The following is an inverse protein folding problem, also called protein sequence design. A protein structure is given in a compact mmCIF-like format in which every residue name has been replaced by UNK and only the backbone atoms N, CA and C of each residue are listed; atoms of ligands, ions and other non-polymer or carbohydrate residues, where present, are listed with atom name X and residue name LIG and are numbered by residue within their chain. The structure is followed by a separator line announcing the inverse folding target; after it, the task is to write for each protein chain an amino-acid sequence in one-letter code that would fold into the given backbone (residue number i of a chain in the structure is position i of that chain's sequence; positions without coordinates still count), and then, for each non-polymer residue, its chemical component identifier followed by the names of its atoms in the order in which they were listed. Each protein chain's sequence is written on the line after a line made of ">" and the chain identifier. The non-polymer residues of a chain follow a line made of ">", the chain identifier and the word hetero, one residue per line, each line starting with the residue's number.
data_IF_645181010149
#
_entry.id   IF_645181010149
#
_cell.length_a   1.000
_cell.length_b   1.000
_cell.length_c   1.000
_cell.angle_alpha   90.00
_cell.angle_beta   90.00
_cell.angle_gamma   90.00
#
_symmetry.space_group_name_H-M   'P 1'
#
loop_
_entity.id
_entity.type
_entity.pdbx_description
1 polymer ?
#
# COMPACT_ATOMS: atom_id res chain seq x y z
N UNK A 1 0.44 -53.03 -5.21
CA UNK A 1 -0.31 -52.08 -4.05
C UNK A 1 1.07 -51.61 -3.60
N UNK A 2 1.59 -50.48 -4.47
CA UNK A 2 2.80 -49.59 -3.96
C UNK A 2 2.94 -49.38 -2.44
N UNK A 3 3.57 -49.24 -1.83
CA UNK A 3 3.98 -49.08 -0.54
C UNK A 3 4.33 -47.30 -0.71
N UNK A 4 3.55 -46.65 0.01
CA UNK A 4 4.17 -44.93 -0.38
C UNK A 4 4.91 -44.73 0.39
N UNK A 5 6.16 -44.15 0.16
CA UNK A 5 6.79 -43.61 1.00
C UNK A 5 6.70 -42.81 2.69
N UNK A 6 7.22 -43.29 3.42
CA UNK A 6 7.19 -42.25 4.61
C UNK A 6 7.38 -40.35 4.36
N UNK A 7 7.36 -39.99 3.65
CA UNK A 7 7.59 -38.63 3.63
C UNK A 7 6.17 -37.95 2.37
N UNK A 8 5.74 -39.32 1.62
CA UNK A 8 4.79 -39.10 0.89
C UNK A 8 3.39 -39.14 2.05
N UNK A 9 3.75 -39.87 2.79
CA UNK A 9 2.48 -40.36 4.22
C UNK A 9 2.30 -38.93 4.50
N UNK A 10 3.89 -38.27 4.92
CA UNK A 10 3.40 -36.95 5.55
C UNK A 10 2.86 -35.85 4.97
N UNK A 11 3.57 -35.66 3.74
CA UNK A 11 2.97 -34.59 2.65
C UNK A 11 1.31 -35.03 2.52
N UNK A 12 0.95 -36.11 2.31
CA UNK A 12 -1.02 -36.08 2.47
C UNK A 12 -0.99 -36.06 3.55
N UNK A 13 -0.82 -36.30 4.81
CA UNK A 13 -1.20 -35.83 6.11
C UNK A 13 -1.08 -33.93 6.15
N UNK A 14 -0.24 -33.31 5.38
CA UNK A 14 -0.56 -31.89 5.61
C UNK A 14 -1.32 -31.83 4.90
N UNK A 15 -1.74 -32.19 3.59
CA UNK A 15 -2.62 -31.22 2.64
C UNK A 15 -3.90 -31.50 2.91
N UNK A 16 -4.07 -33.02 3.66
CA UNK A 16 -5.28 -32.95 4.38
C UNK A 16 -5.31 -31.96 5.59
N UNK A 17 -4.82 -30.94 6.43
CA UNK A 17 -5.05 -30.33 7.48
C UNK A 17 -4.98 -29.04 6.69
N UNK A 18 -4.07 -28.67 5.71
CA UNK A 18 -4.00 -27.18 5.21
C UNK A 18 -5.24 -27.07 4.23
N UNK A 19 -6.08 -28.01 3.66
CA UNK A 19 -7.71 -27.57 2.58
C UNK A 19 -8.12 -27.23 3.80
N UNK A 20 -8.73 -27.13 5.03
CA UNK A 20 -9.29 -26.61 5.76
C UNK A 20 -9.56 -24.80 5.78
N UNK A 21 -8.07 -24.27 5.63
CA UNK A 21 -7.90 -23.61 5.47
C UNK A 21 -8.59 -22.86 4.73
N UNK A 22 -9.44 -23.25 3.06
CA UNK A 22 -9.53 -22.98 1.54
C UNK A 22 -11.13 -23.10 2.09
N UNK A 23 -11.37 -24.11 2.60
CA UNK A 23 -13.17 -24.76 2.81
C UNK A 23 -13.64 -23.69 3.80
N UNK A 24 -12.73 -23.28 4.81
CA UNK A 24 -13.48 -22.62 6.10
C UNK A 24 -12.62 -20.75 5.53
N UNK A 25 -12.21 -20.95 4.25
CA UNK A 25 -10.94 -19.52 4.21
C UNK A 25 -11.70 -17.81 4.28
N UNK A 26 -13.20 -17.97 4.21
CA UNK A 26 -14.13 -16.88 4.07
C UNK A 26 -14.32 -16.21 5.41
N UNK A 27 -14.00 -17.46 6.25
CA UNK A 27 -14.48 -16.95 7.89
C UNK A 27 -13.24 -15.53 8.47
N UNK A 28 -12.32 -16.07 8.60
CA UNK A 28 -11.06 -15.35 9.02
C UNK A 28 -11.78 -13.43 8.61
N UNK A 29 -12.41 -13.50 7.20
CA UNK A 29 -12.89 -12.04 7.03
C UNK A 29 -13.77 -11.77 7.10
N UNK A 30 -15.07 -12.69 7.37
CA UNK A 30 -16.71 -12.61 7.71
C UNK A 30 -16.58 -11.99 9.36
N UNK A 31 -15.61 -12.71 10.07
CA UNK A 31 -15.24 -12.72 11.31
C UNK A 31 -15.34 -11.45 11.82
N UNK A 32 -14.16 -10.76 10.71
CA UNK A 32 -13.62 -9.55 11.46
C UNK A 32 -14.53 -8.36 11.17
N UNK A 33 -14.95 -8.38 9.62
CA UNK A 33 -16.20 -7.57 9.51
C UNK A 33 -17.35 -7.70 10.64
N UNK A 34 -17.60 -8.75 11.02
CA UNK A 34 -18.45 -8.78 12.16
C UNK A 34 -18.19 -7.71 13.38
N UNK A 35 -17.06 -8.03 13.73
CA UNK A 35 -16.16 -7.43 14.63
C UNK A 35 -15.94 -5.87 14.46
N UNK A 36 -15.85 -5.35 13.82
CA UNK A 36 -16.12 -3.97 12.64
C UNK A 36 -17.45 -3.22 12.90
N UNK A 37 -18.60 -4.31 12.52
CA UNK A 37 -20.04 -3.63 12.41
C UNK A 37 -20.40 -3.78 14.04
N UNK A 38 -20.00 -4.94 14.90
CA UNK A 38 -20.53 -5.11 15.78
C UNK A 38 -19.73 -3.60 16.70
N UNK A 39 -18.73 -2.61 16.32
CA UNK A 39 -17.73 -1.96 16.84
C UNK A 39 -16.98 -2.62 18.10
N UNK A 40 -16.65 -3.61 18.34
CA UNK A 40 -15.62 -4.34 19.46
C UNK A 40 -14.37 -3.19 20.00
N UNK A 41 -13.75 -3.10 18.81
CA UNK A 41 -12.20 -2.47 18.98
C UNK A 41 -12.93 -0.73 19.73
N UNK A 42 -13.69 -0.26 19.27
CA UNK A 42 -14.38 1.03 19.55
C UNK A 42 -14.83 1.42 21.04
N UNK A 43 -15.59 -0.23 21.50
CA UNK A 43 -16.38 -0.29 23.00
C UNK A 43 -14.86 -0.71 23.75
N UNK A 44 -14.00 -1.30 23.73
CA UNK A 44 -12.69 -1.74 24.23
C UNK A 44 -11.84 -0.66 24.67
N UNK A 45 -11.97 0.31 23.49
CA UNK A 45 -10.95 1.58 23.44
C UNK A 45 -11.78 2.50 24.29
N UNK A 46 -13.07 2.70 24.34
CA UNK A 46 -13.81 3.67 25.00
C UNK A 46 -14.05 3.08 26.46
N UNK A 47 -13.66 1.95 27.05
CA UNK A 47 -13.73 1.61 28.20
C UNK A 47 -12.51 1.78 28.81
N UNK A 48 -11.08 1.75 28.24
CA UNK A 48 -10.13 2.20 28.38
C UNK A 48 -9.33 1.20 29.41
N UNK A 49 -9.84 -0.06 29.35
CA UNK A 49 -9.18 -1.27 29.89
C UNK A 49 -9.86 -2.74 29.77
N UNK A 50 -9.36 -3.71 30.38
CA UNK A 50 -10.15 -5.48 29.69
C UNK A 50 -11.56 -4.82 30.38
N UNK A 51 -12.18 -5.85 29.54
CA UNK A 51 -13.34 -6.22 30.00
C UNK A 51 -13.90 -7.83 29.92
N UNK A 52 -15.18 -8.37 30.66
CA UNK A 52 -15.35 -9.39 30.63
C UNK A 52 -16.89 -9.68 29.77
N UNK A 53 -16.87 -10.55 29.54
CA UNK A 53 -17.54 -11.14 28.22
C UNK A 53 -18.91 -10.58 28.89
N UNK A 54 -19.35 -10.37 29.89
CA UNK A 54 -21.09 -10.09 30.24
C UNK A 54 -20.85 -8.49 30.07
N UNK A 55 -19.91 -7.83 30.47
CA UNK A 55 -19.63 -6.30 30.15
C UNK A 55 -19.71 -5.69 28.68
N UNK A 56 -18.95 -6.89 27.89
CA UNK A 56 -18.68 -6.87 26.46
C UNK A 56 -20.07 -6.81 25.81
N UNK A 57 -20.77 -7.79 26.17
CA UNK A 57 -22.44 -8.09 25.39
C UNK A 57 -23.06 -6.73 25.94
N UNK A 58 -22.91 -6.70 27.01
CA UNK A 58 -24.31 -5.55 27.80
C UNK A 58 -23.66 -4.15 27.01
N UNK A 59 -22.17 -3.85 26.71
CA UNK A 59 -22.16 -2.73 25.85
C UNK A 59 -22.34 -2.52 24.65
N UNK A 60 -21.96 -4.07 23.89
CA UNK A 60 -23.08 -3.92 22.75
C UNK A 60 -24.12 -4.33 22.17
N UNK A 61 -24.73 -4.22 23.68
CA UNK A 61 -26.28 -4.90 23.18
C UNK A 61 -26.69 -6.31 22.48
N UNK A 62 -25.88 -7.11 22.58
CA UNK A 62 -25.57 -8.34 21.85
C UNK A 62 -25.57 -9.56 22.59
N UNK A 63 -25.77 -10.84 21.98
CA UNK A 63 -25.98 -12.35 22.78
C UNK A 63 -24.59 -12.61 23.48
N UNK A 64 -24.54 -12.84 24.45
CA UNK A 64 -23.34 -13.25 25.52
C UNK A 64 -22.98 -14.44 24.78
N UNK A 65 -23.40 -15.16 24.37
CA UNK A 65 -22.82 -16.65 23.77
C UNK A 65 -22.35 -17.10 22.67
N UNK A 66 -23.07 -15.97 21.44
CA UNK A 66 -22.94 -15.70 19.90
C UNK A 66 -21.45 -14.57 20.65
N UNK A 67 -21.64 -13.92 21.32
CA UNK A 67 -20.39 -12.99 21.60
C UNK A 67 -19.29 -13.95 21.87
N UNK A 68 -19.48 -14.87 22.65
CA UNK A 68 -18.49 -15.86 23.41
C UNK A 68 -17.81 -16.55 22.30
N UNK A 69 -18.49 -17.03 20.97
CA UNK A 69 -18.08 -17.86 20.16
C UNK A 69 -17.21 -16.79 19.01
N UNK A 70 -17.72 -16.13 18.39
CA UNK A 70 -16.66 -14.74 17.77
C UNK A 70 -15.74 -14.15 18.70
N UNK A 71 -15.46 -14.05 19.97
CA UNK A 71 -14.81 -13.61 20.45
C UNK A 71 -13.15 -14.89 20.78
N UNK A 72 -14.20 -15.91 20.76
CA UNK A 72 -13.34 -16.72 21.11
C UNK A 72 -12.24 -17.08 19.36
N UNK A 73 -13.23 -17.26 18.64
CA UNK A 73 -12.71 -16.94 17.15
C UNK A 73 -11.05 -16.28 16.79
N UNK A 74 -11.53 -14.43 17.34
CA UNK A 74 -11.00 -13.68 17.41
C UNK A 74 -10.01 -13.69 18.30
N UNK A 75 -9.98 -13.98 18.92
CA UNK A 75 -8.63 -14.34 20.19
C UNK A 75 -7.88 -15.33 19.52
N UNK A 76 -8.34 -16.48 19.02
CA UNK A 76 -7.43 -17.49 18.61
C UNK A 76 -6.35 -16.75 17.30
N UNK A 77 -7.31 -16.39 16.93
CA UNK A 77 -6.56 -15.16 15.27
C UNK A 77 -5.80 -14.10 16.18
N UNK A 78 -5.52 -13.31 17.15
CA UNK A 78 -4.71 -12.86 18.12
C UNK A 78 -5.39 -11.50 17.75
N UNK A 79 -6.54 -11.41 17.21
CA UNK A 79 -7.21 -9.84 17.11
C UNK A 79 -7.23 -9.25 17.93
N UNK A 80 -8.09 -9.86 19.13
CA UNK A 80 -8.24 -9.46 20.38
C UNK A 80 -7.38 -10.28 21.24
N UNK A 81 -6.87 -10.16 22.50
CA UNK A 81 -6.31 -11.06 23.51
C UNK A 81 -7.30 -11.56 24.51
N UNK A 82 -7.01 -12.96 25.16
CA UNK A 82 -7.86 -12.70 26.52
C UNK A 82 -7.00 -12.60 27.77
N UNK A 83 -7.06 -11.85 28.79
CA UNK A 83 -6.72 -12.17 29.97
C UNK A 83 -7.23 -12.69 31.31
N UNK A 84 -6.21 -13.34 32.28
CA UNK A 84 -7.19 -13.86 32.91
C UNK A 84 -5.79 -13.02 34.20
N UNK A 85 -6.51 -12.46 35.38
CA UNK A 85 -5.77 -12.28 36.36
C UNK A 85 -5.59 -13.18 37.37
N UNK A 86 -5.89 -14.05 37.61
CA UNK A 86 -5.52 -15.25 38.07
C UNK A 86 -6.79 -16.54 37.45
N UNK A 87 -6.33 -18.17 38.42
CA UNK A 87 -6.50 -18.97 37.53
C UNK A 87 -8.38 -19.09 37.80
N UNK A 88 -9.04 -18.17 38.51
CA UNK A 88 -10.07 -17.74 39.58
C UNK A 88 -10.99 -16.50 39.08
N UNK A 89 -10.26 -16.15 38.37
CA UNK A 89 -10.79 -14.94 37.47
C UNK A 89 -11.81 -15.22 36.14
N UNK A 90 -13.04 -14.20 36.15
CA UNK A 90 -13.50 -14.26 34.84
C UNK A 90 -12.86 -13.66 33.66
N UNK A 91 -12.35 -14.48 32.98
CA UNK A 91 -11.79 -14.44 31.39
C UNK A 91 -11.91 -12.61 30.70
N UNK A 92 -11.02 -11.82 30.56
CA UNK A 92 -11.65 -10.23 30.19
C UNK A 92 -10.76 -10.31 28.83
N UNK A 93 -10.93 -9.53 27.56
CA UNK A 93 -10.67 -9.16 27.01
C UNK A 93 -10.29 -7.98 26.67
N UNK A 94 -8.68 -7.79 25.95
CA UNK A 94 -8.13 -6.53 25.81
C UNK A 94 -7.86 -6.27 24.04
N UNK A 95 -7.23 -5.32 24.04
CA UNK A 95 -7.15 -4.70 22.49
C UNK A 95 -5.70 -5.59 22.01
N UNK A 96 -5.30 -5.45 20.96
CA UNK A 96 -4.02 -5.96 20.41
C UNK A 96 -3.21 -4.96 19.48
N UNK A 97 -2.61 -5.06 19.01
CA UNK A 97 -1.74 -3.64 17.66
C UNK A 97 -2.72 -3.90 16.66
N UNK A 98 -3.57 -5.28 16.41
CA UNK A 98 -3.92 -5.37 15.02
C UNK A 98 -5.47 -5.29 15.48
N UNK A 99 -6.27 -5.85 16.70
CA UNK A 99 -8.02 -4.88 16.99
C UNK A 99 -7.56 -3.39 16.64
N UNK A 100 -6.80 -3.02 17.17
CA UNK A 100 -6.27 -0.94 17.16
C UNK A 100 -6.84 -0.71 15.59
N UNK A 101 -6.08 -1.68 14.30
CA UNK A 101 -6.17 -1.46 13.30
C UNK A 101 -7.95 -1.41 12.59
N UNK A 102 -8.96 -1.58 13.53
CA UNK A 102 -10.01 -1.49 13.33
C UNK A 102 -11.01 -0.50 14.35
N UNK A 103 -10.32 0.39 14.71
CA UNK A 103 -11.30 1.28 15.59
C UNK A 103 -11.49 2.26 14.67
N UNK A 104 -12.92 2.60 14.84
CA UNK A 104 -13.41 3.20 13.70
C UNK A 104 -13.10 4.95 13.18
N UNK A 105 -12.75 5.52 14.17
CA UNK A 105 -11.83 7.17 14.05
C UNK A 105 -10.75 6.75 14.48
N UNK A 106 -9.62 5.05 14.28
CA UNK A 106 -8.06 6.05 14.53
C UNK A 106 -8.03 6.45 12.83
N UNK A 107 -6.78 7.54 13.30
CA UNK A 107 -5.78 8.08 11.94
C UNK A 107 -5.45 6.19 11.15
N UNK A 108 -5.05 5.80 11.72
CA UNK A 108 -4.34 4.50 11.26
C UNK A 108 -5.54 3.08 10.94
N UNK A 109 -6.66 3.78 10.88
CA UNK A 109 -7.76 2.60 10.69
C UNK A 109 -8.10 1.87 9.46
N UNK A 110 -7.44 0.52 9.23
CA UNK A 110 -8.37 -0.47 8.37
C UNK A 110 -9.67 -0.66 8.01
N UNK A 111 -10.63 -0.37 8.98
CA UNK A 111 -11.73 -1.00 8.91
C UNK A 111 -12.62 -0.54 7.97
N UNK A 112 -12.23 0.71 7.53
CA UNK A 112 -13.03 0.89 5.91
C UNK A 112 -12.59 -0.15 4.76
N UNK A 113 -11.81 0.08 4.66
CA UNK A 113 -10.67 -0.77 3.71
C UNK A 113 -11.12 -2.72 3.82
N UNK A 114 -11.70 -3.20 4.95
CA UNK A 114 -12.26 -4.39 5.13
C UNK A 114 -13.45 -4.45 5.30
N UNK A 115 -14.49 -3.02 5.42
CA UNK A 115 -15.64 -3.00 5.12
C UNK A 115 -16.09 -3.29 3.44
N UNK A 116 -15.32 -2.63 2.94
CA UNK A 116 -15.37 -2.58 1.11
C UNK A 116 -14.73 -3.81 0.78
N UNK A 117 -13.89 -4.59 1.15
CA UNK A 117 -13.41 -5.58 0.55
C UNK A 117 -14.44 -6.61 0.41
N UNK A 118 -14.79 -6.89 2.00
CA UNK A 118 -16.29 -7.99 2.16
C UNK A 118 -17.38 -7.02 1.75
N UNK A 119 -17.59 -6.69 0.93
CA UNK A 119 -19.08 -6.09 0.51
C UNK A 119 -19.54 -7.37 -0.11
N UNK A 120 -20.97 -6.97 -0.27
CA UNK A 120 -21.75 -7.72 -1.59
C UNK A 120 -21.30 -7.14 -2.68
N UNK A 121 -21.07 -6.30 -2.55
CA UNK A 121 -20.83 -5.88 -4.29
C UNK A 121 -19.18 -6.14 -4.80
N UNK A 122 -17.97 -6.27 -3.43
CA UNK A 122 -16.88 -6.73 -4.01
C UNK A 122 -16.78 -8.22 -3.94
N UNK A 123 -17.60 -8.65 -3.08
CA UNK A 123 -17.68 -10.23 -3.20
C UNK A 123 -18.09 -11.06 -4.55
N UNK A 124 -19.26 -10.68 -5.19
CA UNK A 124 -19.87 -11.35 -5.56
C UNK A 124 -18.91 -11.26 -7.47
N UNK A 125 -17.77 -11.06 -7.28
CA UNK A 125 -16.87 -11.01 -8.81
C UNK A 125 -16.23 -12.43 -8.60
N UNK A 126 -15.87 -12.29 -7.62
CA UNK A 126 -15.37 -13.78 -7.10
C UNK A 126 -15.93 -14.91 -7.52
N UNK A 127 -17.40 -14.92 -7.33
CA UNK A 127 -17.75 -16.34 -7.69
C UNK A 127 -17.96 -16.48 -9.40
N UNK A 128 -17.55 -15.47 -9.97
CA UNK A 128 -16.98 -15.61 -11.32
C UNK A 128 -15.67 -15.66 -12.40
N UNK A 129 -14.87 -15.96 -11.06
CA UNK A 129 -13.34 -15.92 -11.87
C UNK A 129 -13.44 -17.19 -12.65
N UNK A 130 -13.86 -18.11 -12.63
CA UNK A 130 -13.65 -19.45 -13.20
C UNK A 130 -14.34 -19.37 -14.92
N UNK A 131 -15.49 -18.34 -14.69
CA UNK A 131 -16.14 -18.20 -16.20
C UNK A 131 -14.95 -17.62 -16.65
N UNK A 132 -14.68 -15.96 -15.94
CA UNK A 132 -14.04 -15.08 -16.55
C UNK A 132 -12.55 -15.58 -17.33
N UNK A 133 -12.06 -16.23 -16.20
CA UNK A 133 -10.88 -17.14 -16.89
C UNK A 133 -11.00 -18.02 -18.27
N UNK A 134 -12.02 -18.73 -18.47
CA UNK A 134 -12.38 -19.14 -19.72
C UNK A 134 -12.78 -18.48 -20.88
N UNK A 135 -13.33 -17.04 -20.46
CA UNK A 135 -13.80 -15.88 -21.44
C UNK A 135 -13.07 -15.07 -21.42
N UNK A 136 -12.55 -14.78 -22.73
CA UNK A 136 -11.25 -13.81 -23.25
C UNK A 136 -11.95 -12.71 -23.13
N UNK A 137 -11.55 -11.34 -22.01
CA UNK A 137 -11.74 -10.38 -22.26
C UNK A 137 -12.88 -9.75 -21.74
N UNK A 138 -13.96 -10.50 -20.52
CA UNK A 138 -14.29 -9.85 -19.70
C UNK A 138 -14.28 -10.24 -18.25
N UNK A 139 -14.26 -9.24 -17.71
CA UNK A 139 -13.54 -8.87 -16.05
C UNK A 139 -14.75 -10.02 -15.42
N UNK A 140 -14.42 -10.05 -13.99
CA UNK A 140 -14.80 -11.15 -13.09
C UNK A 140 -16.18 -9.81 -12.24
N UNK A 141 -15.89 -9.12 -12.69
CA UNK A 141 -16.76 -7.64 -11.91
C UNK A 141 -18.13 -7.60 -12.98
N UNK A 142 -17.45 -7.54 -14.38
CA UNK A 142 -18.12 -6.96 -15.47
C UNK A 142 -19.50 -8.36 -15.70
N UNK A 143 -19.04 -9.31 -15.72
CA UNK A 143 -20.16 -10.57 -15.52
C UNK A 143 -20.37 -10.93 -14.06
N UNK A 144 -20.39 -10.26 -12.79
CA UNK A 144 -21.34 -9.78 -12.12
C UNK A 144 -22.50 -8.85 -11.94
N UNK A 145 -21.90 -8.27 -12.65
CA UNK A 145 -22.64 -6.52 -12.51
C UNK A 145 -22.88 -6.34 -13.56
N UNK A 146 -23.05 -6.49 -14.89
CA UNK A 146 -23.03 -6.60 -16.17
C UNK A 146 -22.65 -4.87 -17.11
N UNK A 147 -21.31 -4.38 -16.34
CA UNK A 147 -20.70 -3.27 -16.40
C UNK A 147 -18.85 -3.25 -15.77
N UNK A 148 -18.62 -2.34 -16.18
CA UNK A 148 -16.83 -2.27 -15.94
C UNK A 148 -17.17 -1.61 -14.50
N UNK A 149 -16.12 -1.26 -13.70
CA UNK A 149 -16.09 -1.35 -12.19
C UNK A 149 -16.34 0.24 -12.10
N UNK A 150 -15.76 1.31 -12.67
CA UNK A 150 -15.53 2.67 -12.68
C UNK A 150 -16.94 3.00 -13.36
N UNK A 151 -17.43 2.29 -13.89
CA UNK A 151 -18.93 2.77 -14.70
C UNK A 151 -20.38 2.45 -13.14
N UNK A 152 -20.16 1.54 -12.71
CA UNK A 152 -21.02 0.61 -11.75
C UNK A 152 -20.62 1.87 -10.99
N UNK A 153 -19.17 2.17 -10.25
CA UNK A 153 -19.23 3.05 -9.47
C UNK A 153 -19.48 4.20 -9.28
N UNK A 154 -19.68 5.30 -10.27
CA UNK A 154 -20.12 6.25 -11.10
C UNK A 154 -21.93 6.61 -10.98
N UNK A 155 -22.50 5.09 -11.21
CA UNK A 155 -23.92 4.98 -11.10
C UNK A 155 -24.47 4.53 -9.51
N UNK A 156 -23.70 4.16 -8.91
CA UNK A 156 -24.11 3.81 -7.60
C UNK A 156 -23.54 4.56 -6.11
N UNK A 157 -24.02 5.57 -5.89
CA UNK A 157 -23.31 6.65 -5.20
C UNK A 157 -23.38 5.99 -3.35
N UNK A 158 -23.79 5.05 -3.09
CA UNK A 158 -23.47 4.04 -1.72
C UNK A 158 -21.92 3.28 -2.16
N UNK A 159 -22.17 3.02 -3.05
CA UNK A 159 -20.75 2.11 -3.48
C UNK A 159 -19.43 3.15 -3.82
N UNK A 160 -20.01 3.74 -4.46
CA UNK A 160 -18.92 5.04 -4.39
C UNK A 160 -18.50 5.76 -3.21
N UNK A 161 -18.86 5.91 -2.02
CA UNK A 161 -19.03 6.23 -0.89
C UNK A 161 -18.05 5.13 -0.54
N UNK A 162 -18.79 3.97 -0.51
CA UNK A 162 -17.80 2.94 0.75
C UNK A 162 -16.61 2.86 -0.03
N UNK A 163 -15.94 2.87 -1.82
CA UNK A 163 -14.99 2.69 -2.23
C UNK A 163 -13.66 3.80 -2.14
N UNK A 164 -14.50 4.84 -1.76
CA UNK A 164 -13.59 6.28 -1.51
C UNK A 164 -12.92 6.12 0.03
N UNK A 165 -14.14 5.80 1.10
CA UNK A 165 -14.06 5.92 2.59
C UNK A 165 -12.64 4.52 1.96
N UNK A 166 -12.26 3.32 1.80
CA UNK A 166 -11.80 2.40 1.85
C UNK A 166 -10.51 2.75 1.75
N UNK A 167 -10.05 3.29 0.07
CA UNK A 167 -8.82 3.37 -0.60
C UNK A 167 -8.47 4.64 0.41
N UNK A 168 -9.47 5.73 0.74
CA UNK A 168 -9.02 6.72 1.33
C UNK A 168 -8.14 5.88 2.72
N UNK A 169 -8.63 5.42 3.54
CA UNK A 169 -7.72 4.87 4.66
C UNK A 169 -6.32 3.97 4.59
N UNK A 170 -6.19 3.50 3.81
CA UNK A 170 -4.73 3.22 3.45
C UNK A 170 -4.30 4.20 2.62
N UNK A 171 -4.67 4.93 1.91
CA UNK A 171 -4.23 6.29 1.32
C UNK A 171 -3.17 7.24 2.54
N UNK A 172 -3.91 7.44 3.58
CA UNK A 172 -3.62 7.71 4.56
C UNK A 172 -1.87 7.60 5.52
N UNK A 173 -2.20 6.02 5.65
CA UNK A 173 -1.27 5.76 6.15
C UNK A 173 -0.30 5.25 4.85
N UNK A 174 -0.27 5.12 3.76
CA UNK A 174 0.75 5.07 2.88
C UNK A 174 1.53 6.54 2.65
N UNK A 175 0.78 7.50 2.61
CA UNK A 175 1.22 8.87 2.35
C UNK A 175 1.81 9.51 3.13
N UNK A 176 1.59 8.81 4.55
CA UNK A 176 2.71 9.23 5.80
C UNK A 176 3.91 8.72 5.59
N UNK A 177 4.00 7.80 5.40
CA UNK A 177 4.87 6.60 5.33
C UNK A 177 6.10 7.19 4.17
N UNK A 178 5.41 7.47 2.83
CA UNK A 178 5.80 8.10 1.56
C UNK A 178 6.60 9.24 2.17
N UNK A 179 6.01 10.10 2.35
CA UNK A 179 6.25 11.56 3.10
C UNK A 179 7.49 11.63 4.19
N UNK A 180 7.57 10.67 4.97
CA UNK A 180 8.25 10.34 5.80
C UNK A 180 10.08 10.01 5.38
N UNK A 181 10.09 9.05 4.91
CA UNK A 181 10.87 7.95 4.10
C UNK A 181 11.65 8.68 2.62
N UNK A 182 10.25 9.20 1.89
CA UNK A 182 10.70 10.09 0.78
C UNK A 182 10.66 11.19 0.84
N UNK A 183 11.41 12.06 1.86
CA UNK A 183 11.02 13.88 1.63
C UNK A 183 11.57 14.47 0.63
N UNK A 184 12.59 13.97 0.24
CA UNK A 184 13.60 14.29 -1.18
C UNK A 184 12.87 14.02 -2.16
N UNK A 185 11.88 13.22 -2.27
CA UNK A 185 10.75 13.43 -3.85
C UNK A 185 10.18 14.63 -3.99
N UNK A 186 9.32 15.44 -2.88
CA UNK A 186 9.01 16.69 -2.61
C UNK A 186 9.76 17.44 -2.97
N UNK A 187 11.09 18.02 -3.00
CA UNK A 187 12.15 19.32 -2.86
C UNK A 187 11.67 19.69 -4.51
N UNK A 188 11.71 20.96 -4.18
CA UNK A 188 11.40 21.83 -5.16
C UNK A 188 10.45 21.69 -5.98
N UNK A 189 9.63 21.59 -5.71
CA UNK A 189 7.97 21.10 -5.95
C UNK A 189 7.34 22.72 -5.24
N UNK A 190 6.52 23.06 -6.04
CA UNK A 190 5.66 24.89 -5.63
C UNK A 190 4.19 24.23 -6.14
N UNK A 191 3.93 23.62 -6.72
CA UNK A 191 2.60 22.99 -7.42
C UNK A 191 2.71 21.54 -7.61
N UNK A 192 1.61 19.99 -7.01
CA UNK A 192 1.28 19.14 -7.56
C UNK A 192 0.28 18.75 -8.07
N UNK A 193 -0.04 17.81 -8.69
CA UNK A 193 -1.36 17.59 -9.10
C UNK A 193 -1.61 15.57 -9.21
N UNK A 194 -2.65 15.40 -8.17
CA UNK A 194 -2.81 13.87 -7.48
C UNK A 194 -3.95 13.50 -8.83
N UNK A 195 -3.54 12.80 -9.56
CA UNK A 195 -4.17 12.67 -10.61
C UNK A 195 -4.76 11.26 -10.09
N UNK A 196 -6.01 11.21 -10.06
CA UNK A 196 -7.24 9.95 -9.74
C UNK A 196 -7.04 9.93 -8.12
N UNK A 197 -6.86 11.23 -7.98
CA UNK A 197 -6.64 11.53 -6.30
C UNK A 197 -8.18 11.21 -5.20
N UNK A 198 -9.40 10.83 -5.83
CA UNK A 198 -9.96 10.67 -4.99
C UNK A 198 -10.65 11.81 -4.29
N UNK A 199 -11.16 11.33 -2.58
CA UNK A 199 -11.23 12.44 -2.09
C UNK A 199 -10.43 13.56 -1.88
N UNK A 200 -9.26 13.13 -2.26
CA UNK A 200 -7.80 14.22 -1.70
C UNK A 200 -7.55 13.77 -0.18
N UNK A 201 -7.60 12.68 0.11
CA UNK A 201 -6.78 12.26 1.44
C UNK A 201 -5.70 12.13 1.22
N UNK A 202 -4.84 12.05 0.90
CA UNK A 202 -3.27 11.28 0.00
C UNK A 202 -2.61 12.93 -0.23
N UNK A 203 -3.69 13.90 -0.97
CA UNK A 203 -2.73 15.21 -1.33
C UNK A 203 -2.85 15.59 0.24
N UNK A 204 -4.17 16.23 0.81
CA UNK A 204 -4.26 16.49 2.64
C UNK A 204 -2.72 16.08 2.86
N UNK A 205 -2.40 14.81 3.26
CA UNK A 205 -1.48 14.31 4.33
C UNK A 205 -0.65 14.85 3.42
N UNK A 206 -0.05 15.02 2.00
CA UNK A 206 1.13 15.63 1.85
C UNK A 206 0.92 16.99 2.21
N UNK A 207 0.26 17.68 1.68
CA UNK A 207 0.18 19.23 1.62
C UNK A 207 0.04 19.90 3.25
N UNK A 208 -0.41 19.09 4.24
CA UNK A 208 -0.24 19.57 5.79
C UNK A 208 1.43 18.96 5.86
N UNK A 209 2.18 17.84 6.05
CA UNK A 209 3.57 17.85 6.01
C UNK A 209 4.47 18.67 4.89
N UNK A 210 4.39 19.07 3.80
CA UNK A 210 5.14 19.96 2.93
C UNK A 210 4.34 21.06 2.56
N UNK A 211 3.79 22.49 3.48
CA UNK A 211 2.87 23.25 3.29
C UNK A 211 3.14 24.47 2.52
N UNK A 212 4.80 24.07 1.74
CA UNK A 212 5.43 25.02 0.36
C UNK A 212 4.37 24.31 -0.75
N UNK A 213 3.47 23.40 -0.90
CA UNK A 213 3.06 22.42 -1.85
C UNK A 213 1.50 23.13 -1.76
N UNK A 214 1.19 24.01 -3.26
CA UNK A 214 0.09 23.93 -3.48
C UNK A 214 -0.62 22.31 -4.25
N UNK A 215 -1.57 22.03 -3.94
CA UNK A 215 -1.80 20.63 -4.26
C UNK A 215 -3.29 21.02 -5.18
N UNK A 216 -3.53 19.97 -6.24
CA UNK A 216 -4.49 20.01 -7.19
C UNK A 216 -4.74 18.50 -7.10
N UNK A 217 -5.97 18.26 -6.85
CA UNK A 217 -6.97 17.26 -6.65
C UNK A 217 -7.71 16.78 -7.88
N UNK A 218 -7.02 15.83 -8.44
CA UNK A 218 -7.76 15.51 -10.00
C UNK A 218 -8.16 14.54 -10.40
N UNK A 219 -9.76 14.35 -10.20
CA UNK A 219 -10.68 13.14 -10.36
C UNK A 219 -11.94 13.28 -11.28
N UNK A 220 -12.56 12.13 -11.21
CA UNK A 220 -13.77 12.01 -11.95
C UNK A 220 -14.90 13.33 -11.59
N UNK A 221 -16.18 14.25 -12.38
CA UNK A 221 -16.41 14.76 -11.91
C UNK A 221 -17.55 14.61 -10.67
N UNK A 222 -17.90 13.16 -10.35
CA UNK A 222 -18.84 12.52 -9.37
C UNK A 222 -18.09 12.36 -7.92
N UNK A 223 -16.36 12.19 -7.87
CA UNK A 223 -16.07 11.72 -7.18
C UNK A 223 -15.81 13.75 -6.64
N UNK A 224 -14.73 14.01 -7.35
CA UNK A 224 -14.82 15.69 -6.81
C UNK A 224 -15.88 15.98 -6.06
N UNK A 225 -16.78 15.99 -6.67
CA UNK A 225 -18.34 16.77 -6.42
C UNK A 225 -18.31 16.17 -4.83
N UNK A 226 -18.01 15.33 -4.20
CA UNK A 226 -18.34 15.25 -2.95
C UNK A 226 -16.96 14.67 -1.90
N UNK A 227 -15.81 15.62 -2.63
CA UNK A 227 -14.52 15.74 -1.99
C UNK A 227 -14.79 16.67 -0.47
N UNK A 228 -13.96 16.65 0.19
CA UNK A 228 -14.15 17.30 1.63
C UNK A 228 -13.31 18.71 1.11
N UNK A 229 -13.53 19.84 1.59
CA UNK A 229 -12.99 21.08 1.27
C UNK A 229 -11.73 20.97 2.33
N UNK A 230 -10.38 20.80 1.78
CA UNK A 230 -9.18 21.16 2.63
C UNK A 230 -8.12 22.61 1.88
N UNK A 231 -7.44 23.20 3.34
CA UNK A 231 -6.84 24.25 3.10
C UNK A 231 -5.56 23.83 2.05
N UNK A 232 -5.41 24.38 1.15
CA UNK A 232 -4.20 24.64 0.16
C UNK A 232 -4.09 23.91 -0.69
N UNK A 233 -5.51 23.14 -1.54
CA UNK A 233 -6.12 22.12 -1.89
C UNK A 233 -6.91 22.56 -2.72
N UNK A 234 -7.05 23.15 -4.09
CA UNK A 234 -7.89 22.94 -5.08
C UNK A 234 -8.24 21.50 -5.69
N UNK A 235 -9.66 21.23 -5.94
CA UNK A 235 -10.21 19.82 -6.05
C UNK A 235 -10.70 20.78 -8.18
N UNK A 236 -9.91 19.59 -8.53
CA UNK A 236 -10.34 20.40 -10.39
C UNK A 236 -11.35 18.68 -10.64
N UNK A 237 -12.05 18.61 -11.53
CA UNK A 237 -12.63 17.49 -12.32
C UNK A 237 -12.09 17.39 -13.96
N UNK A 238 -12.24 15.93 -14.21
CA UNK A 238 -11.79 16.07 -15.23
C UNK A 238 -11.64 14.22 -15.95
N UNK A 239 -11.07 13.85 -17.21
CA UNK A 239 -10.69 12.74 -17.37
C UNK A 239 -9.06 12.62 -17.87
N UNK A 240 -8.40 11.59 -16.91
CA UNK A 240 -7.09 11.86 -16.74
C UNK A 240 -6.17 11.41 -18.68
N UNK A 241 -7.25 10.70 -19.20
CA UNK A 241 -7.05 10.03 -20.52
C UNK A 241 -6.98 11.62 -21.83
N UNK A 242 -7.62 12.49 -21.44
CA UNK A 242 -7.78 13.66 -22.04
C UNK A 242 -6.78 14.55 -21.87
N UNK A 243 -6.67 15.11 -20.46
CA UNK A 243 -6.03 16.25 -20.09
C UNK A 243 -5.82 16.26 -18.61
N UNK A 244 -4.18 16.46 -17.82
CA UNK A 244 -3.67 16.43 -16.55
C UNK A 244 -3.47 18.02 -16.43
N UNK A 245 -3.99 18.19 -15.62
CA UNK A 245 -3.61 20.06 -15.11
C UNK A 245 -2.54 20.24 -14.86
N UNK A 246 -2.12 21.14 -14.71
CA UNK A 246 -0.51 21.77 -15.32
C UNK A 246 0.00 21.89 -13.69
N UNK A 247 1.10 21.51 -13.30
CA UNK A 247 1.85 21.35 -11.94
C UNK A 247 3.44 21.37 -12.28
N UNK A 248 4.32 21.61 -11.67
CA UNK A 248 5.83 20.95 -10.99
C UNK A 248 5.93 19.46 -11.27
N UNK A 249 4.75 18.83 -10.61
CA UNK A 249 4.77 17.08 -10.45
C UNK A 249 3.38 16.95 -10.30
N UNK A 250 3.56 15.34 -11.03
CA UNK A 250 2.33 14.75 -10.99
C UNK A 250 2.60 13.16 -10.18
N UNK A 251 0.95 13.21 -9.51
CA UNK A 251 1.51 12.17 -7.88
C UNK A 251 0.42 10.76 -8.61
N UNK A 252 0.61 9.81 -8.66
CA UNK A 252 -0.24 8.73 -8.93
C UNK A 252 -0.36 7.77 -7.93
N UNK A 253 -1.18 7.03 -7.25
CA UNK A 253 -1.20 6.23 -6.08
C UNK A 253 -2.31 5.38 -6.24
N UNK A 254 -2.11 3.90 -6.49
CA UNK A 254 -2.91 2.39 -7.13
C UNK A 254 -4.09 3.52 -8.20
N UNK A 255 -3.19 3.92 -9.38
CA UNK A 255 -4.09 4.12 -10.55
C UNK A 255 -3.71 3.06 -11.77
N UNK A 256 -2.16 3.35 -11.84
CA UNK A 256 -1.75 2.72 -12.97
C UNK A 256 -2.12 1.06 -13.16
N UNK A 257 -1.63 0.66 -11.84
CA UNK A 257 -2.27 -1.01 -11.80
C UNK A 257 -3.56 -1.41 -12.36
N UNK A 258 -4.97 -0.40 -12.13
CA UNK A 258 -5.95 -0.62 -13.21
C UNK A 258 -6.23 -0.82 -14.15
N UNK A 259 -5.21 -0.36 -15.28
CA UNK A 259 -4.56 -0.33 -16.37
C UNK A 259 -3.97 -1.28 -17.02
N UNK A 260 -3.99 -1.60 -18.11
CA UNK A 260 -3.37 -1.98 -19.53
C UNK A 260 -2.11 -1.06 -19.57
N UNK A 261 -0.93 -1.81 -19.91
CA UNK A 261 0.35 -1.01 -20.75
C UNK A 261 0.32 0.03 -21.20
N UNK A 262 -0.69 0.32 -22.24
CA UNK A 262 -0.93 1.12 -23.45
C UNK A 262 -1.62 2.04 -22.61
N UNK A 263 -2.21 1.98 -22.12
CA UNK A 263 -3.33 2.67 -21.30
C UNK A 263 -2.48 3.50 -20.41
N UNK A 264 -1.55 2.95 -19.62
CA UNK A 264 -1.02 3.44 -18.94
C UNK A 264 0.59 4.03 -19.26
N UNK A 265 0.82 3.77 -20.18
CA UNK A 265 1.45 4.97 -21.43
C UNK A 265 1.09 6.19 -21.44
N UNK A 266 -0.25 5.92 -22.03
CA UNK A 266 -1.21 7.12 -22.52
C UNK A 266 -1.35 8.14 -20.95
N UNK A 267 -1.69 7.53 -19.76
CA UNK A 267 -2.03 8.27 -18.80
C UNK A 267 -0.47 8.73 -17.90
N UNK A 268 0.52 8.07 -18.82
CA UNK A 268 1.87 8.80 -18.38
C UNK A 268 2.64 9.59 -19.24
N UNK A 269 2.29 9.81 -20.06
CA UNK A 269 2.37 10.87 -21.46
C UNK A 269 1.57 12.26 -20.97
N UNK A 270 0.07 12.21 -20.85
CA UNK A 270 -0.52 12.90 -20.45
C UNK A 270 -0.17 13.50 -18.79
N UNK A 271 0.39 12.98 -17.96
CA UNK A 271 1.35 13.31 -16.95
C UNK A 271 2.52 14.12 -17.29
N UNK A 272 3.03 13.65 -18.65
CA UNK A 272 4.53 14.36 -18.86
C UNK A 272 3.98 15.42 -19.72
N UNK A 273 2.83 15.23 -20.16
CA UNK A 273 2.39 17.14 -20.61
C UNK A 273 2.06 17.82 -19.97
N UNK A 274 1.76 18.11 -18.50
CA UNK A 274 1.17 18.65 -17.60
C UNK A 274 2.36 19.10 -16.41
N UNK A 275 3.73 18.92 -16.85
CA UNK A 275 4.84 19.09 -16.01
C UNK A 275 6.12 19.55 -16.92
N UNK A 276 6.32 20.49 -16.31
CA UNK A 276 7.96 20.75 -17.05
C UNK A 276 8.67 20.67 -17.98
N UNK A 277 9.22 20.05 -18.86
CA UNK A 277 10.25 19.53 -19.30
C UNK A 277 11.34 19.02 -18.87
N UNK A 278 11.75 20.17 -18.73
CA UNK A 278 13.28 20.81 -17.94
C UNK A 278 12.99 20.21 -16.43
N UNK A 279 12.38 20.28 -15.44
CA UNK A 279 12.48 19.77 -14.38
C UNK A 279 11.44 19.11 -13.86
N UNK A 280 10.38 18.92 -14.35
CA UNK A 280 9.11 17.78 -14.15
C UNK A 280 9.28 16.45 -14.03
N UNK A 281 8.69 16.07 -12.95
CA UNK A 281 8.76 14.87 -12.30
C UNK A 281 7.31 13.71 -12.57
N UNK A 282 7.18 12.81 -12.29
CA UNK A 282 5.63 11.90 -12.43
C UNK A 282 6.66 11.11 -10.85
N UNK A 283 5.61 11.49 -10.21
CA UNK A 283 5.87 10.15 -8.39
C UNK A 283 4.85 9.46 -8.54
N UNK A 284 5.02 7.66 -9.00
CA UNK A 284 3.94 6.59 -8.91
C UNK A 284 3.94 5.95 -7.63
N UNK A 285 3.67 5.77 -6.72
CA UNK A 285 2.73 4.59 -6.04
C UNK A 285 2.46 3.36 -6.16
N UNK A 286 2.68 2.43 -5.92
CA UNK A 286 2.60 1.18 -6.74
C UNK A 286 2.90 0.23 -6.14
N UNK A 287 2.60 -0.90 -5.71
CA UNK A 287 3.11 -2.45 -5.93
C UNK A 287 4.12 -2.65 -6.47
N UNK A 288 4.91 -3.44 -6.39
CA UNK A 288 6.02 -4.16 -7.67
C UNK A 288 6.18 -5.43 -7.18
N UNK A 289 5.68 -6.59 -8.33
CA UNK A 289 6.14 -7.61 -8.28
C UNK A 289 7.78 -7.72 -8.37
N UNK A 290 7.99 -8.41 -7.18
CA UNK A 290 9.74 -8.73 -7.33
C UNK A 290 9.57 -10.27 -7.70
N UNK A 291 10.23 -10.62 -9.14
CA UNK A 291 10.44 -11.79 -9.51
C UNK A 291 12.24 -12.67 -8.98
N UNK A 292 12.59 -11.82 -7.74
CA UNK A 292 13.85 -12.33 -7.47
C UNK A 292 14.22 -12.39 -6.12
N UNK A 293 13.35 -12.40 -5.14
CA UNK A 293 13.37 -12.49 -3.62
C UNK A 293 13.67 -13.54 -3.42
N UNK A 294 14.29 -14.33 -2.17
CA UNK A 294 13.47 -15.45 -1.71
C UNK A 294 12.66 -15.43 -0.96
N UNK A 295 11.94 -16.53 -0.77
CA UNK A 295 11.01 -16.96 0.13
C UNK A 295 11.05 -16.64 1.28
N UNK A 296 11.60 -15.97 2.54
CA UNK A 296 12.23 -15.76 3.53
C UNK A 296 11.97 -14.38 3.40
N UNK A 297 12.62 -13.59 2.80
CA UNK A 297 12.95 -12.13 2.95
C UNK A 297 12.04 -11.20 2.88
N UNK A 298 10.59 -11.51 2.57
CA UNK A 298 9.77 -10.84 1.44
C UNK A 298 8.07 -10.84 2.52
N UNK A 299 8.19 -10.33 3.65
CA UNK A 299 6.81 -10.54 4.42
C UNK A 299 5.60 -10.24 3.58
N UNK A 300 5.53 -9.45 2.68
CA UNK A 300 4.28 -8.49 2.01
C UNK A 300 4.10 -9.63 0.87
N UNK A 301 4.76 -11.09 -0.06
CA UNK A 301 4.58 -11.27 -0.99
C UNK A 301 3.19 -11.71 -1.01
N UNK A 302 2.62 -12.78 0.16
CA UNK A 302 1.30 -13.24 0.36
C UNK A 302 0.19 -11.67 -0.48
N UNK A 303 0.22 -10.55 0.25
CA UNK A 303 -0.55 -9.42 0.27
C UNK A 303 -0.08 -8.95 -1.20
N UNK A 304 1.06 -8.81 -1.79
CA UNK A 304 0.86 -8.29 -3.62
C UNK A 304 0.19 -9.31 -4.73
N UNK A 305 0.70 -10.76 -4.27
CA UNK A 305 0.05 -11.88 -4.87
C UNK A 305 -1.79 -11.98 -5.08
N UNK A 306 -2.21 -11.42 -3.64
CA UNK A 306 -3.58 -11.13 -2.93
C UNK A 306 -4.22 -10.22 -4.06
N UNK A 307 -3.54 -8.64 -4.11
CA UNK A 307 -3.87 -7.73 -4.42
C UNK A 307 -4.14 -7.62 -6.24
N UNK A 308 -2.74 -8.35 -6.98
CA UNK A 308 -2.69 -8.86 -8.47
C UNK A 308 -3.99 -9.37 -8.56
N UNK A 309 -4.41 -10.68 -8.11
CA UNK A 309 -5.83 -11.48 -7.67
C UNK A 309 -7.26 -10.32 -7.74
N UNK A 310 -7.15 -9.45 -6.40
CA UNK A 310 -8.47 -8.46 -6.75
C UNK A 310 -8.49 -7.74 -8.00
N UNK A 311 -6.81 -6.73 -8.31
CA UNK A 311 -7.00 -6.66 -9.88
C UNK A 311 -7.43 -7.10 -11.31
N UNK A 312 -7.46 -8.58 -11.12
CA UNK A 312 -7.84 -9.47 -12.02
C UNK A 312 -9.08 -9.42 -12.02
N UNK A 313 -9.67 -9.69 -10.97
CA UNK A 313 -11.11 -9.85 -10.50
C UNK A 313 -11.85 -9.04 -11.00
N UNK A 314 -11.33 -7.71 -10.55
CA UNK A 314 -12.16 -6.22 -10.69
C UNK A 314 -12.23 -5.53 -11.94
N UNK A 315 -10.90 -5.68 -12.59
CA UNK A 315 -10.59 -4.77 -14.11
C UNK A 315 -10.80 -5.79 -14.86
N UNK A 316 -10.68 -4.90 -15.86
CA UNK A 316 -10.66 -6.00 -17.33
C UNK A 316 -9.14 -6.12 -17.81
N UNK A 317 -8.17 -5.71 -17.41
CA UNK A 317 -6.99 -5.49 -18.30
C UNK A 317 -5.74 -4.73 -16.89
N UNK A 318 -6.28 -4.73 -16.00
CA UNK A 318 -5.65 -4.38 -14.66
C UNK A 318 -4.28 -5.21 -14.03
N UNK A 319 -3.08 -5.29 -14.10
CA UNK A 319 -2.82 -5.86 -13.26
C UNK A 319 -1.30 -5.69 -12.55
N UNK A 320 -1.24 -6.03 -11.55
CA UNK A 320 0.36 -5.85 -10.69
C UNK A 320 1.72 -5.73 -11.02
N UNK A 321 2.57 -5.22 -11.70
CA UNK A 321 3.66 -4.87 -11.87
C UNK A 321 5.06 -5.38 -11.79
N UNK A 322 5.83 -5.94 -12.53
CA UNK A 322 7.17 -6.26 -11.87
C UNK A 322 7.90 -5.39 -12.11
N UNK A 323 9.22 -5.03 -11.99
CA UNK A 323 10.27 -4.26 -12.09
C UNK A 323 10.92 -3.74 -14.01
N UNK A 324 10.48 -5.46 -14.22
CA UNK A 324 10.61 -5.68 -16.12
C UNK A 324 9.76 -4.35 -16.63
N UNK A 325 8.21 -4.79 -16.06
CA UNK A 325 7.00 -4.54 -17.02
C UNK A 325 6.92 -2.79 -16.42
N UNK A 326 7.15 -1.74 -15.24
CA UNK A 326 7.23 -1.19 -15.31
C UNK A 326 8.35 -0.43 -15.87
N UNK A 327 9.17 -0.43 -15.98
CA UNK A 327 10.65 0.05 -17.13
C UNK A 327 9.95 0.21 -18.51
N UNK A 328 9.27 -0.63 -19.15
CA UNK A 328 8.94 -0.91 -20.11
C UNK A 328 7.52 -0.12 -20.68
N UNK A 329 6.75 0.58 -19.53
CA UNK A 329 5.47 1.15 -19.19
C UNK A 329 6.26 3.04 -18.86
N UNK A 330 7.27 2.95 -18.65
CA UNK A 330 7.62 4.51 -18.13
C UNK A 330 8.40 4.67 -19.22
N UNK A 331 9.28 3.98 -19.82
CA UNK A 331 10.14 3.84 -20.92
C UNK A 331 9.06 4.12 -22.43
N UNK A 332 8.05 3.66 -22.17
CA UNK A 332 6.92 3.86 -23.26
C UNK A 332 6.31 4.88 -23.38
N UNK A 333 6.47 5.85 -22.06
CA UNK A 333 5.91 7.17 -22.08
C UNK A 333 6.52 8.23 -22.37
N UNK A 334 7.92 8.15 -22.31
CA UNK A 334 9.28 8.97 -23.10
C UNK A 334 9.57 8.97 -21.58
N UNK A 335 9.65 8.86 -20.55
CA UNK A 335 10.70 9.34 -19.49
C UNK A 335 12.04 7.94 -19.61
N UNK A 336 13.63 8.60 -19.76
CA UNK A 336 14.26 8.09 -20.04
C UNK A 336 15.16 7.75 -18.86
N UNK A 337 14.51 8.26 -17.59
CA UNK A 337 15.55 7.91 -16.07
C UNK A 337 13.97 7.93 -15.17
N UNK A 338 14.22 6.59 -14.11
CA UNK A 338 13.64 6.59 -13.12
C UNK A 338 15.00 6.06 -11.74
N UNK A 339 13.92 6.39 -10.61
CA UNK A 339 14.62 6.16 -9.76
C UNK A 339 13.24 5.28 -8.84
N UNK A 340 13.81 4.05 -7.95
CA UNK A 340 12.97 3.32 -7.44
C UNK A 340 13.37 3.20 -5.82
N UNK A 341 12.50 3.65 -5.03
CA UNK A 341 12.30 3.13 -3.45
C UNK A 341 11.14 2.40 -3.40
N UNK A 342 11.93 1.78 -2.35
CA UNK A 342 10.80 0.49 -1.42
C UNK A 342 10.82 1.50 -0.36
N UNK A 343 9.46 1.33 -0.09
CA UNK A 343 8.77 2.33 1.01
C UNK A 343 8.80 0.89 2.30
N UNK A 344 10.17 1.01 3.39
CA UNK A 344 9.70 -0.08 3.81
C UNK A 344 9.36 0.19 5.27
N UNK A 345 8.46 -0.86 6.07
CA UNK A 345 7.53 -0.35 7.25
C UNK A 345 7.85 0.55 8.11
N UNK A 346 7.38 1.44 8.92
CA UNK A 346 7.72 2.31 9.83
C UNK A 346 7.62 1.93 11.38
N UNK A 347 8.47 0.99 11.56
CA UNK A 347 7.77 0.21 13.09
C UNK A 347 7.90 1.28 13.98
N UNK A 348 8.53 2.21 13.84
CA UNK A 348 8.80 3.23 15.04
C UNK A 348 7.98 4.76 15.73
N UNK A 349 7.12 4.78 14.85
CA UNK A 349 5.75 6.02 14.75
C UNK A 349 4.92 5.37 16.05
N UNK A 350 4.86 3.93 16.84
CA UNK A 350 3.98 3.86 18.07
C UNK A 350 4.17 4.66 19.29
N UNK A 351 5.47 5.65 19.48
CA UNK A 351 5.91 6.56 20.54
C UNK A 351 5.56 7.79 20.40
N UNK A 352 5.41 8.16 19.18
CA UNK A 352 5.55 9.82 19.04
C UNK A 352 4.26 10.19 17.95
N UNK A 353 3.17 10.96 18.76
CA UNK A 353 1.74 11.72 18.69
C UNK A 353 2.13 12.68 17.38
N UNK A 354 1.04 11.90 16.68
CA UNK A 354 1.49 12.74 15.02
C UNK A 354 1.41 14.40 14.88
N UNK A 355 1.87 15.09 16.11
CA UNK A 355 2.23 16.57 16.45
C UNK A 355 3.46 16.89 16.42
N UNK A 356 4.38 15.78 17.25
CA UNK A 356 6.01 15.84 17.38
C UNK A 356 6.82 15.11 16.02
N UNK A 357 5.87 14.24 15.14
CA UNK A 357 6.81 13.79 14.06
C UNK A 357 6.45 15.18 12.82
N UNK A 358 5.76 15.87 12.87
CA UNK A 358 5.82 17.29 12.23
C UNK A 358 6.80 18.08 12.64
N UNK A 359 6.74 18.32 14.09
CA UNK A 359 7.76 19.20 15.23
C UNK A 359 9.19 19.19 14.48
N UNK A 360 9.57 17.55 14.52
CA UNK A 360 10.87 16.99 14.31
C UNK A 360 11.37 17.00 12.59
N UNK A 361 10.14 16.79 12.10
CA UNK A 361 10.37 17.10 10.58
C UNK A 361 10.59 19.03 10.33
N UNK A 362 9.97 19.83 11.22
CA UNK A 362 10.63 21.50 11.33
C UNK A 362 11.78 21.21 11.87
N UNK A 363 12.46 20.30 13.02
CA UNK A 363 13.62 20.80 13.66
C UNK A 363 14.88 19.64 12.90
N UNK A 364 14.47 19.09 12.08
CA UNK A 364 15.56 18.19 11.01
C UNK A 364 16.09 19.08 10.02
N UNK A 365 14.69 20.29 9.71
CA UNK A 365 14.94 21.20 8.40
C UNK A 365 16.26 21.91 9.18
N UNK A 366 15.98 22.45 10.40
CA UNK A 366 17.39 23.54 10.84
C UNK A 366 18.24 23.13 11.53
N UNK A 367 18.96 21.76 12.26
CA UNK A 367 19.96 21.01 12.74
C UNK A 367 20.65 20.57 11.68
N UNK A 368 22.03 20.94 11.69
CA UNK A 368 23.05 20.22 11.05
C UNK A 368 23.62 19.14 12.37
N UNK A 369 23.64 18.19 12.50
CA UNK A 369 24.19 17.22 12.74
C UNK A 369 23.12 16.79 14.64
N UNK A 370 22.33 16.08 14.90
CA UNK A 370 22.06 15.11 15.60
C UNK A 370 22.67 13.51 15.63
N UNK A 371 23.60 13.26 17.08
CA UNK A 371 24.15 11.64 17.49
C UNK A 371 23.26 11.36 18.38
N UNK A 372 23.06 10.32 18.42
CA UNK A 372 22.25 9.23 19.24
C UNK A 372 22.63 8.25 19.50
N UNK A 373 22.56 7.41 20.99
CA UNK A 373 23.25 6.81 21.51
C UNK A 373 22.21 4.72 21.63
N UNK A 374 23.09 4.15 21.51
CA UNK A 374 22.67 2.51 21.13
C UNK A 374 22.13 2.43 22.89
N UNK A 375 21.41 0.94 22.86
CA UNK A 375 20.61 0.08 23.41
C UNK A 375 19.99 -0.76 23.18
N UNK A 376 20.35 -1.95 22.45
CA UNK A 376 19.68 -3.10 23.47
C UNK A 376 18.20 -3.92 23.12
N UNK A 377 18.38 -5.26 22.68
CA UNK A 377 17.58 -6.17 22.90
C UNK A 377 17.26 -6.68 21.82
N UNK A 378 16.58 -7.90 21.67
CA UNK A 378 15.46 -8.88 20.04
C UNK A 378 14.43 -9.34 21.08
N UNK A 379 13.51 -9.32 20.35
CA UNK A 379 12.42 -10.00 20.50
C UNK A 379 11.28 -10.45 18.89
N UNK A 380 11.54 -11.76 18.82
CA UNK A 380 11.10 -12.47 17.29
C UNK A 380 9.70 -12.19 16.86
N UNK A 381 9.84 -11.92 16.17
CA UNK A 381 8.56 -10.99 15.13
C UNK A 381 7.29 -12.19 14.72
N UNK A 382 5.98 -11.89 15.06
CA UNK A 382 4.84 -12.20 14.42
C UNK A 382 3.75 -10.14 14.15
N UNK A 383 4.13 -9.30 13.33
CA UNK A 383 3.49 -8.50 13.32
C UNK A 383 2.94 -8.18 11.84
N UNK A 384 1.86 -8.55 11.37
CA UNK A 384 1.29 -8.35 10.23
C UNK A 384 1.19 -6.67 9.80
N UNK A 385 1.60 -5.44 9.45
CA UNK A 385 1.49 -4.49 9.26
C UNK A 385 1.76 -4.11 7.99
N UNK A 386 0.73 -3.37 7.56
CA UNK A 386 0.70 -2.83 5.96
C UNK A 386 1.90 -1.85 5.62
N UNK A 387 2.64 -2.13 4.75
CA UNK A 387 3.21 -1.06 3.51
C UNK A 387 3.36 -2.48 1.75
N UNK A 388 2.44 -1.77 0.88
CA UNK A 388 2.29 -3.04 -0.43
C UNK A 388 3.08 -2.07 -2.00
N UNK A 389 3.78 -0.76 -0.99
CA UNK A 389 3.69 0.38 -2.05
C UNK A 389 5.38 0.70 -2.39
N UNK A 390 6.15 0.68 -3.81
CA UNK A 390 7.02 1.14 -4.11
C UNK A 390 6.68 2.77 -4.30
N UNK A 391 7.68 3.43 -4.15
CA UNK A 391 7.73 4.95 -4.97
C UNK A 391 8.59 4.67 -6.07
N UNK A 392 7.87 5.09 -7.48
CA UNK A 392 9.03 5.12 -8.72
C UNK A 392 8.83 6.91 -8.80
N UNK A 393 10.35 7.45 -8.95
CA UNK A 393 10.50 8.91 -9.47
C UNK A 393 10.66 8.70 -10.98
N UNK A 394 9.82 9.33 -11.94
CA UNK A 394 10.39 9.02 -13.31
C UNK A 394 10.70 10.90 -13.95
N UNK A 395 11.69 11.42 -14.76
CA UNK A 395 12.14 12.35 -14.76
C UNK A 395 12.01 12.57 -16.21
N UNK A 396 12.11 13.93 -16.68
CA UNK A 396 12.20 14.16 -17.96
C UNK A 396 13.56 14.50 -19.00
N UNK A 397 14.63 14.78 -18.08
CA UNK A 397 15.93 15.32 -18.40
C UNK A 397 17.27 14.77 -19.22
N UNK A 398 18.18 15.77 -19.52
CA UNK A 398 19.15 15.27 -19.92
C UNK A 398 21.03 16.24 -19.03
N UNK A 399 20.29 16.18 -17.59
CA UNK A 399 21.56 16.42 -17.04
C UNK A 399 22.68 15.59 -16.08
N UNK A 400 24.02 15.95 -16.50
CA UNK A 400 24.91 14.84 -15.38
C UNK A 400 24.39 14.99 -13.95
N UNK A 401 24.02 13.73 -13.38
CA UNK A 401 23.76 13.76 -12.26
C UNK A 401 25.29 13.89 -11.72
N UNK A 402 25.40 14.69 -10.96
CA UNK A 402 26.48 14.97 -9.51
C UNK A 402 26.57 13.37 -8.71
N UNK A 403 27.81 12.46 -8.77
CA UNK A 403 27.57 10.96 -8.21
C UNK A 403 27.70 11.70 -7.11
N UNK A 404 26.43 10.94 -6.08
CA UNK A 404 26.13 10.26 -5.12
C UNK A 404 26.80 9.29 -4.43
N UNK A 405 27.65 9.21 -3.67
CA UNK A 405 28.10 7.83 -2.72
C UNK A 405 26.97 7.70 -1.81
N UNK A 406 26.60 6.48 -1.70
CA UNK A 406 26.14 5.43 -0.72
C UNK A 406 26.86 5.22 0.46
N UNK A 407 26.61 5.77 1.05
CA UNK A 407 27.48 5.03 2.65
C UNK A 407 26.84 3.98 2.85
N UNK A 408 26.77 2.99 2.47
CA UNK A 408 26.65 1.68 3.37
C UNK A 408 27.25 1.13 4.38
N UNK A 409 26.85 1.44 5.66
CA UNK A 409 27.07 1.42 6.96
C UNK A 409 27.17 -0.38 7.25
N UNK A 410 28.02 -1.26 6.83
CA UNK A 410 28.51 -2.46 7.44
C UNK A 410 28.48 -2.29 8.40
N UNK A 411 28.48 -2.66 9.55
CA UNK A 411 28.83 -3.32 11.25
C UNK A 411 29.97 -3.87 10.71
N UNK A 412 31.66 -3.48 11.38
CA UNK A 412 32.40 -5.04 11.01
C UNK A 412 33.20 -5.36 10.26
N UNK A 413 34.54 -4.48 10.41
CA UNK A 413 35.37 -4.80 9.37
C UNK A 413 36.06 -5.62 8.19
N UNK A 414 36.44 -4.67 7.18
CA UNK A 414 37.14 -5.68 6.26
C UNK A 414 37.29 -3.86 5.13
N UNK A 415 38.50 -2.99 5.38
CA UNK A 415 38.66 -2.18 4.51
C UNK A 415 39.36 -2.80 2.93
N UNK A 416 38.61 -2.27 1.53
CA UNK A 416 38.85 -2.69 0.53
C UNK A 416 39.12 -0.96 0.05
N UNK A 417 40.70 -1.01 -0.24
CA UNK A 417 40.78 0.16 -0.99
C UNK A 417 41.32 -0.18 -2.24
N UNK A 418 40.32 0.67 -3.18
CA UNK A 418 40.65 0.65 -4.55
C UNK A 418 41.20 1.94 -5.13
N UNK A 419 42.55 1.93 -5.24
CA UNK A 419 43.27 3.14 -5.85
C UNK A 419 42.92 3.46 -7.45
N UNK A 420 42.21 4.48 -8.17
CA UNK A 420 42.37 4.71 -9.18
C UNK A 420 43.26 5.65 -9.52
N UNK A 421 44.50 4.70 -10.01
CA UNK A 421 45.76 4.74 -11.18
C UNK A 421 45.04 6.16 -12.21
N UNK A 422 45.21 6.97 -12.66
CA UNK A 422 44.80 7.94 -13.58
C UNK A 422 46.45 7.47 -14.17
N UNK A 423 46.20 7.18 -15.47
CA UNK A 423 47.49 7.90 -16.58
C UNK A 423 47.00 7.74 -17.71
N UNK A 424 47.55 8.74 -18.75
CA UNK A 424 46.60 9.63 -19.63
C UNK A 424 47.13 8.75 -20.98
N UNK A 425 46.25 9.75 -21.93
CA UNK A 425 45.81 9.30 -23.28
C UNK A 425 46.94 9.81 -23.94
N UNK A 426 47.46 8.81 -25.04
CA UNK A 426 47.82 10.02 -26.43
C UNK A 426 48.43 8.02 -27.40
N UNK A 427 48.38 8.51 -28.47
CA UNK A 427 48.92 7.79 -30.15
C UNK A 427 47.96 7.08 -30.31
N UNK A 428 47.01 7.49 -31.46
CA UNK A 428 47.15 7.30 -32.80
C UNK A 428 47.22 5.83 -33.47
N UNK A 429 46.39 5.19 -34.61
CA UNK A 429 46.69 4.65 -35.83
C UNK A 429 46.52 2.96 -35.62
N UNK A 430 46.14 3.05 -37.12
CA UNK A 430 45.99 2.05 -37.99
C UNK A 430 46.86 0.66 -37.86
N UNK A 431 45.87 -0.50 -37.58
CA UNK A 431 45.87 -1.46 -39.07
C UNK A 431 45.53 -2.85 -38.23
N UNK A 432 44.38 -3.52 -39.09
CA UNK A 432 44.08 -4.56 -38.97
C UNK A 432 44.70 -5.73 -39.53
N UNK A 433 44.47 -7.10 -39.83
CA UNK A 433 43.61 -7.95 -39.61
C UNK A 433 44.02 -9.42 -39.23
N UNK A 434 43.63 -10.48 -38.88
CA UNK A 434 43.66 -11.77 -38.85
C UNK A 434 43.30 -12.91 -37.88
N UNK A 435 42.99 -13.92 -38.45
CA UNK A 435 42.26 -15.12 -37.74
C UNK A 435 43.15 -15.73 -36.66
N UNK A 436 42.13 -16.09 -35.79
CA UNK A 436 42.00 -17.96 -35.34
C UNK A 436 40.81 -18.31 -34.41
#
# INVERSE_FOLDING_TARGET
>A
MEMKSVKQVDEEAQARLEIWNYVFGFTPMAVMKCAIELRIADVLESHGGPMTLSQLSAALACSSSVLHRIMRYLTHRRIFRQMSASQESEISYVQTPLSRLLISNGGNSMAAFVLMESSPVMLAPWHKLSASALMNGTSAFEAAHGEHVWKYTAENPGHSKQFNDGVACHARLAMSTIVHQCPEAFNGIRSLVNVGGGDGTALHVLVKACPWIRGINFDLPHVVSVAPKCDGIEHVCGDMFELVPKADAAFLMWVLHDWSDDECIDILRKCREAIPEDRGKVIIAEAVMEDELGEDEDKYRDARLALDMVILTHTEKGKERSMREWEYVVNGAGFTRFTVKRIEDISVLHDWGNDECIDILRKCREAKVVHWIDEGEEDKYMDVRLALDMVMLAHTEKGTIEKWEYVVKANGFTRFTLHSETYPSHYISNRGPSMS
#
